data_IF_493703865977
#
_entry.id   IF_493703865977
#
_cell.length_a   1.000
_cell.length_b   1.000
_cell.length_c   1.000
_cell.angle_alpha   90.00
_cell.angle_beta   90.00
_cell.angle_gamma   90.00
#
_symmetry.space_group_name_H-M   'P 1'
#
loop_
_entity.id
_entity.type
_entity.pdbx_description
1 polymer ?
#
# COMPACT_ATOMS: atom_id res chain seq x y z
N UNK A 1 -5.79 27.29 5.06
CA UNK A 1 -5.33 25.93 4.12
C UNK A 1 -4.51 24.82 4.90
N UNK A 2 -5.74 23.77 5.38
CA UNK A 2 -5.99 22.61 6.20
C UNK A 2 -5.28 21.62 5.44
N UNK A 3 -3.85 21.10 5.93
CA UNK A 3 -3.11 20.12 5.34
C UNK A 3 -4.21 19.37 5.99
N UNK A 4 -4.91 18.65 4.88
CA UNK A 4 -5.76 17.14 5.49
C UNK A 4 -4.53 16.04 5.47
N UNK A 5 -4.53 15.80 7.37
CA UNK A 5 -3.93 14.64 7.32
C UNK A 5 -3.86 13.44 6.41
N UNK A 6 -2.55 12.67 5.97
CA UNK A 6 -2.85 11.15 5.56
C UNK A 6 -3.24 10.16 6.47
N UNK A 7 -4.09 9.49 6.16
CA UNK A 7 -4.52 8.62 6.73
C UNK A 7 -3.51 6.93 6.41
N UNK A 8 -3.65 6.39 7.53
CA UNK A 8 -2.83 4.79 7.30
C UNK A 8 -4.27 4.02 7.51
N UNK A 9 -4.34 2.61 6.56
CA UNK A 9 -5.29 1.70 7.02
C UNK A 9 -4.73 0.49 7.27
N UNK A 10 -4.50 -0.41 8.14
CA UNK A 10 -4.41 -1.45 8.11
C UNK A 10 -5.90 -3.12 7.29
N UNK A 11 -5.53 -3.36 6.00
CA UNK A 11 -6.05 -4.39 5.47
C UNK A 11 -6.04 -5.59 5.92
N UNK A 12 -7.12 -5.88 5.93
CA UNK A 12 -7.25 -8.06 6.30
C UNK A 12 -6.78 -9.01 4.56
N UNK A 13 -5.97 -9.31 5.08
CA UNK A 13 -5.15 -9.77 3.25
C UNK A 13 -4.72 -11.49 3.52
N UNK A 14 -5.17 -11.94 2.31
CA UNK A 14 -4.33 -13.20 2.23
C UNK A 14 -3.09 -13.56 1.28
N UNK A 15 -2.24 -13.63 1.37
CA UNK A 15 -1.33 -13.56 0.90
C UNK A 15 -0.80 -14.83 -0.18
N UNK A 16 -0.55 -14.93 -1.51
CA UNK A 16 -0.33 -15.93 -2.36
C UNK A 16 0.92 -16.54 -2.41
N UNK A 17 1.04 -17.68 -2.67
CA UNK A 17 2.33 -18.17 -2.76
C UNK A 17 3.35 -17.67 -4.01
N UNK A 18 2.53 -16.90 -4.62
CA UNK A 18 3.08 -16.21 -5.89
C UNK A 18 4.19 -14.89 -5.41
N UNK A 19 2.97 -14.62 -4.67
CA UNK A 19 3.28 -13.26 -3.86
C UNK A 19 4.37 -12.78 -2.77
N UNK A 20 4.55 -14.24 -1.95
CA UNK A 20 5.29 -14.34 -0.92
C UNK A 20 6.62 -14.68 -1.34
N UNK A 21 7.02 -15.41 -2.83
CA UNK A 21 8.38 -15.71 -3.07
C UNK A 21 8.36 -14.65 -3.80
N UNK A 22 8.02 -13.25 -4.42
CA UNK A 22 8.35 -11.94 -4.94
C UNK A 22 9.20 -11.29 -4.04
N UNK A 23 8.27 -11.35 -2.32
CA UNK A 23 8.52 -10.40 -1.71
C UNK A 23 9.88 -10.84 -1.17
N UNK A 24 10.19 -12.33 -1.18
CA UNK A 24 11.51 -12.96 -0.66
C UNK A 24 12.81 -12.57 -1.99
N UNK A 25 12.53 -12.69 -3.12
CA UNK A 25 13.66 -12.43 -3.64
C UNK A 25 13.43 -10.86 -3.99
N UNK A 26 12.28 -10.16 -4.00
CA UNK A 26 12.71 -8.56 -4.07
C UNK A 26 13.74 -8.53 -2.68
N UNK A 27 13.66 -8.56 -1.56
CA UNK A 27 14.01 -8.32 -0.14
C UNK A 27 15.42 -8.92 -0.35
N UNK A 28 15.79 -10.25 -0.97
CA UNK A 28 17.32 -10.43 -1.21
C UNK A 28 18.19 -9.85 -2.04
N UNK A 29 17.13 -9.36 -3.18
CA UNK A 29 17.95 -8.73 -4.07
C UNK A 29 18.40 -7.16 -3.52
N UNK A 30 17.19 -6.94 -2.70
CA UNK A 30 17.66 -5.62 -2.55
C UNK A 30 18.53 -5.44 -1.41
N UNK A 31 18.71 -6.16 -0.66
CA UNK A 31 20.06 -6.63 0.28
C UNK A 31 21.09 -6.54 -0.22
N UNK A 32 21.33 -7.29 -1.14
CA UNK A 32 22.73 -7.40 -2.38
C UNK A 32 22.83 -6.22 -2.81
N UNK A 33 22.00 -5.39 -3.03
CA UNK A 33 22.18 -4.22 -4.42
C UNK A 33 20.69 -3.47 -4.10
N UNK A 34 20.70 -2.45 -3.23
CA UNK A 34 19.64 -1.35 -3.21
C UNK A 34 19.17 -1.12 -4.15
N UNK A 35 19.77 -0.79 -5.47
CA UNK A 35 19.66 -0.03 -7.08
C UNK A 35 18.75 -0.88 -7.65
N UNK A 36 18.67 -2.37 -7.31
CA UNK A 36 17.96 -3.38 -8.05
C UNK A 36 15.97 -2.81 -8.03
N UNK A 37 16.43 -2.22 -7.04
CA UNK A 37 14.52 -1.74 -6.69
C UNK A 37 14.18 -1.43 -7.62
N UNK A 38 13.06 -2.07 -8.29
CA UNK A 38 11.75 -1.49 -9.20
C UNK A 38 11.37 0.08 -9.13
N UNK A 39 11.49 1.05 -10.00
CA UNK A 39 10.89 2.66 -10.10
C UNK A 39 9.38 2.28 -9.96
N UNK A 40 9.23 3.11 -8.22
CA UNK A 40 7.69 3.11 -7.97
C UNK A 40 7.54 2.27 -6.79
N UNK A 41 8.63 1.61 -6.56
CA UNK A 41 9.07 0.41 -5.01
C UNK A 41 9.88 1.18 -4.52
N UNK A 42 9.72 0.92 -2.92
CA UNK A 42 10.99 1.46 -2.66
C UNK A 42 10.96 0.41 -1.25
N UNK A 43 12.31 0.03 -0.90
CA UNK A 43 12.57 -1.06 0.85
C UNK A 43 13.14 -0.70 1.41
N UNK A 44 12.93 -0.82 2.53
CA UNK A 44 13.77 -0.33 3.86
C UNK A 44 13.54 -1.05 4.55
N UNK A 45 14.35 -0.86 5.78
CA UNK A 45 14.19 -1.52 7.21
C UNK A 45 13.28 -1.26 8.25
N UNK A 46 12.69 -1.52 9.00
CA UNK A 46 11.98 -0.51 10.10
C UNK A 46 13.01 -0.45 11.51
N UNK A 47 12.46 0.36 12.44
CA UNK A 47 14.23 0.35 13.21
C UNK A 47 14.13 -0.94 13.95
N UNK A 48 12.84 -1.82 14.07
CA UNK A 48 12.70 -3.25 14.69
C UNK A 48 13.41 -4.12 14.01
N UNK A 49 14.04 -3.96 12.75
CA UNK A 49 14.30 -4.92 11.90
C UNK A 49 13.61 -5.66 10.35
N UNK A 50 12.35 -5.02 10.98
CA UNK A 50 11.59 -5.40 9.26
C UNK A 50 11.78 -5.26 8.43
N UNK A 51 11.27 -5.58 7.42
CA UNK A 51 11.47 -5.38 5.91
C UNK A 51 10.29 -4.68 6.14
N UNK A 52 10.21 -3.26 5.29
CA UNK A 52 9.12 -2.91 4.89
C UNK A 52 9.41 -2.55 2.92
N UNK A 53 8.56 -2.71 2.39
CA UNK A 53 8.40 -2.20 0.72
C UNK A 53 6.52 -1.51 1.23
N UNK A 54 7.48 -0.25 0.29
CA UNK A 54 6.18 1.05 -0.22
C UNK A 54 6.43 0.68 -1.63
N UNK A 55 4.71 0.93 -2.30
CA UNK A 55 4.81 0.96 -3.62
C UNK A 55 3.61 1.78 -3.48
N UNK A 56 4.29 3.06 -5.10
CA UNK A 56 3.70 4.55 -5.19
C UNK A 56 2.03 3.94 -6.22
N UNK A 57 1.41 4.91 -6.43
CA UNK A 57 0.30 5.21 -6.86
C UNK A 57 0.73 4.38 -8.59
N UNK A 58 1.36 4.58 -9.05
CA UNK A 58 1.85 4.21 -10.13
C UNK A 58 1.96 3.01 -10.67
N UNK A 59 2.59 1.83 -9.44
CA UNK A 59 2.92 0.13 -9.35
C UNK A 59 1.87 -0.13 -8.72
N UNK A 60 0.67 0.49 -8.71
CA UNK A 60 -0.03 -0.60 -8.19
C UNK A 60 -1.60 -0.58 -8.87
N UNK A 61 -2.79 -0.98 -9.07
CA UNK A 61 -3.99 -1.50 -9.51
C UNK A 61 -4.65 -1.80 -8.21
N UNK A 62 -6.10 -1.45 -8.27
CA UNK A 62 -6.97 -1.82 -7.05
C UNK A 62 -8.12 -2.62 -7.95
N UNK A 63 -8.02 -3.68 -7.10
CA UNK A 63 -9.30 -4.27 -7.95
C UNK A 63 -10.83 -4.76 -6.81
N UNK A 64 -11.99 -5.09 -7.58
CA UNK A 64 -12.60 -5.41 -6.03
C UNK A 64 -12.26 -6.97 -5.53
N UNK A 65 -11.25 -7.70 -4.33
CA UNK A 65 -11.22 -7.89 -3.81
C UNK A 65 -9.49 -8.57 -4.18
N UNK A 66 -9.13 -7.51 -4.68
CA UNK A 66 -7.32 -7.60 -5.01
C UNK A 66 -6.66 -6.62 -5.59
N UNK A 67 -5.79 -6.28 -5.04
CA UNK A 67 -4.58 -5.08 -5.53
C UNK A 67 -3.49 -5.66 -5.93
N UNK A 68 -3.24 -5.54 -6.86
CA UNK A 68 -2.08 -5.89 -8.25
C UNK A 68 -0.57 -5.02 -8.01
N UNK A 69 0.21 -5.49 -7.55
CA UNK A 69 1.07 -4.30 -7.46
C UNK A 69 2.02 -4.98 -8.81
N UNK A 70 2.64 -4.17 -9.76
CA UNK A 70 3.61 -4.37 -11.07
C UNK A 70 4.68 -5.10 -10.44
N UNK A 71 5.30 -6.09 -11.11
CA UNK A 71 6.28 -6.74 -10.77
C UNK A 71 6.63 -7.94 -9.92
N UNK A 72 5.81 -7.50 -8.94
CA UNK A 72 5.35 -8.62 -7.90
C UNK A 72 4.05 -9.74 -7.58
N UNK A 73 2.72 -9.42 -7.90
CA UNK A 73 2.07 -10.08 -7.75
C UNK A 73 0.35 -9.76 -7.38
N UNK A 74 -0.33 -10.24 -7.29
CA UNK A 74 -1.27 -9.59 -6.46
C UNK A 74 -1.89 -10.26 -5.16
N UNK A 75 -2.00 -9.12 -4.45
CA UNK A 75 -3.12 -9.56 -3.02
C UNK A 75 -3.80 -9.96 -2.65
N UNK A 76 -4.53 -11.00 -2.07
CA UNK A 76 -6.06 -10.89 -2.18
C UNK A 76 -6.52 -10.39 -1.01
N UNK A 77 -7.80 -9.48 -1.21
CA UNK A 77 -7.71 -8.59 0.28
C UNK A 77 -8.82 -9.39 0.21
N UNK A 78 -9.29 -9.73 2.10
CA UNK A 78 -10.53 -9.75 2.42
C UNK A 78 -11.91 -8.93 2.60
N UNK A 79 -12.48 -9.15 1.80
CA UNK A 79 -13.76 -8.05 1.18
C UNK A 79 -13.33 -7.81 -0.18
N UNK A 80 -14.66 -7.04 -0.58
CA UNK A 80 -15.02 -6.53 -1.99
C UNK A 80 -14.80 -4.98 -2.16
N UNK A 81 -14.91 -5.00 -0.75
CA UNK A 81 -14.88 -3.20 -0.52
C UNK A 81 -13.88 -2.32 -1.63
N UNK A 82 -14.27 -1.29 -2.28
CA UNK A 82 -13.13 -0.43 -2.46
C UNK A 82 -11.73 0.09 -1.12
N UNK A 83 -10.72 -0.14 -2.00
CA UNK A 83 -9.45 0.14 -0.94
C UNK A 83 -9.71 1.23 -0.32
N UNK A 84 -10.30 2.39 -1.36
CA UNK A 84 -9.49 4.05 -0.93
C UNK A 84 -11.00 4.40 -1.72
N UNK A 85 -11.57 5.34 -1.01
CA UNK A 85 -12.16 5.97 -0.99
C UNK A 85 -12.67 7.24 -2.21
N UNK A 86 -14.08 7.52 -3.05
CA UNK A 86 -13.84 8.17 -3.83
C UNK A 86 -13.01 9.80 -4.41
N UNK A 87 -12.70 9.94 -5.00
CA UNK A 87 -11.36 11.19 -4.46
C UNK A 87 -10.48 11.30 -3.81
N UNK A 88 -9.97 10.32 -3.25
CA UNK A 88 -8.94 9.94 -2.32
C UNK A 88 -7.68 10.11 -3.13
N UNK A 89 -6.46 10.91 -2.45
CA UNK A 89 -5.42 11.29 -3.25
C UNK A 89 -3.87 10.28 -2.79
N UNK A 90 -2.94 10.88 -3.02
CA UNK A 90 -1.57 10.34 -2.74
C UNK A 90 -1.39 9.11 -2.35
N UNK A 91 -2.07 8.19 -3.08
CA UNK A 91 -2.30 6.60 -2.60
C UNK A 91 -0.84 5.75 -2.37
N UNK A 92 -0.75 5.35 -1.18
CA UNK A 92 0.71 4.64 -1.35
C UNK A 92 0.11 3.26 -0.31
N UNK A 93 0.75 2.03 -0.86
CA UNK A 93 0.73 0.65 -0.76
C UNK A 93 1.63 0.30 0.37
N UNK A 94 1.80 -0.44 1.37
CA UNK A 94 3.18 -0.79 2.68
C UNK A 94 2.62 -2.20 2.48
N UNK A 95 3.61 -2.95 2.24
CA UNK A 95 3.82 -4.03 3.06
C UNK A 95 4.95 -4.08 4.12
N UNK A 96 4.66 -4.86 5.22
CA UNK A 96 5.50 -4.88 6.37
C UNK A 96 5.74 -6.26 6.29
N UNK A 97 7.00 -7.24 6.68
CA UNK A 97 7.18 -8.53 7.31
C UNK A 97 7.58 -8.54 8.69
N UNK A 98 6.04 -9.06 9.43
CA UNK A 98 6.13 -8.81 10.79
C UNK A 98 6.51 -9.98 11.21
N UNK A 99 6.67 -10.18 13.21
CA UNK A 99 7.10 -11.75 13.44
C UNK A 99 5.36 -12.20 13.34
N UNK A 100 4.33 -12.24 12.95
CA UNK A 100 3.01 -12.10 12.99
C UNK A 100 2.87 -12.62 11.56
N UNK A 101 3.48 -12.10 10.76
CA UNK A 101 3.66 -12.15 9.09
C UNK A 101 3.50 -10.80 8.37
N UNK A 102 3.12 -11.31 7.28
CA UNK A 102 3.04 -9.95 6.50
C UNK A 102 1.72 -9.05 7.05
N UNK A 103 2.14 -7.35 7.30
CA UNK A 103 1.15 -6.23 7.66
C UNK A 103 0.75 -5.59 6.57
N UNK A 104 0.02 -5.68 5.80
CA UNK A 104 -1.07 -4.65 4.59
C UNK A 104 -1.14 -3.34 5.37
N UNK A 105 -0.92 -2.41 4.64
CA UNK A 105 -1.73 -1.19 4.95
C UNK A 105 -1.61 -0.48 3.36
N UNK A 106 -2.43 0.79 3.40
CA UNK A 106 -2.76 1.64 2.65
C UNK A 106 -2.81 3.24 3.21
N UNK A 107 -2.23 3.43 2.26
CA UNK A 107 -1.69 5.08 3.11
C UNK A 107 -2.35 5.89 1.76
N UNK A 108 -3.38 7.14 2.35
CA UNK A 108 -4.28 7.61 1.44
C UNK A 108 -4.23 9.40 2.22
N UNK A 109 -4.63 10.55 1.27
CA UNK A 109 -5.37 11.92 1.46
C UNK A 109 -6.49 11.33 1.35
N UNK A 110 -7.80 11.18 2.38
CA UNK A 110 -9.00 11.29 2.02
C UNK A 110 -9.42 12.79 1.45
N UNK A 111 -10.71 12.21 0.65
CA UNK A 111 -10.99 13.31 -0.44
C UNK A 111 -11.42 14.55 0.64
N UNK A 112 -11.51 15.48 -0.09
CA UNK A 112 -11.89 17.30 -0.05
C UNK A 112 -13.47 17.03 0.35
N UNK A 113 -13.73 17.02 1.50
CA UNK A 113 -15.14 17.23 1.44
C UNK A 113 -15.64 19.26 2.27
N UNK A 114 -15.77 19.56 0.89
CA UNK A 114 -16.20 20.66 0.83
C UNK A 114 -17.72 20.95 1.50
N UNK A 115 -18.01 20.74 2.55
CA UNK A 115 -19.52 21.70 2.92
C UNK A 115 -19.90 23.09 2.33
N UNK A 116 -20.88 22.58 1.17
CA UNK A 116 -21.06 24.03 0.96
C UNK A 116 -22.20 24.52 1.88
N UNK A 117 -22.09 25.82 2.17
CA UNK A 117 -22.72 26.45 3.52
C UNK A 117 -23.96 26.60 2.82
N UNK A 118 -25.30 25.85 3.28
CA UNK A 118 -26.26 25.59 2.91
C UNK A 118 -26.64 27.22 4.05
N UNK A 119 -26.82 27.97 3.88
CA UNK A 119 -27.54 29.08 4.22
C UNK A 119 -28.84 29.23 4.13
N UNK A 120 -29.29 28.96 4.70
CA UNK A 120 -31.47 28.93 5.33
C UNK A 120 -31.42 30.73 4.31
N UNK A 121 -32.20 30.35 3.56
CA UNK A 121 -32.89 32.35 2.80
C UNK A 121 -34.04 32.35 3.92
#
# INVERSE_FOLDING_TARGET
MSHQKSREVVLPIRMTAELHAALDALREAWQRDPTTVPRGLSCSQSKEGAFVLTAAESVFVTLPGACVVKGLGAIELVGTEPLFEPGAGSKTLVLRDTEEGWRFSVKFVPPIVRERNTKPG
#
